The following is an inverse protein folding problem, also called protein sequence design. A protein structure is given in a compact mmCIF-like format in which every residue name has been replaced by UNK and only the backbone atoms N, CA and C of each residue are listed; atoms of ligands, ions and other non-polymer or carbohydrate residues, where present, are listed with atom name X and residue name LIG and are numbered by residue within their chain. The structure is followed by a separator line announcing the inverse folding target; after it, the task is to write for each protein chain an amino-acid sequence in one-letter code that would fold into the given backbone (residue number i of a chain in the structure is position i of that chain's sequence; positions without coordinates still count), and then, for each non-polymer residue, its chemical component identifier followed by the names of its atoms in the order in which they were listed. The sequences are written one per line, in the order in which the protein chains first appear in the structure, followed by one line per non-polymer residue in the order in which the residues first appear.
data_IF_337980303670
#
_entry.id   IF_337980303670
#
_cell.length_a   1.000
_cell.length_b   1.000
_cell.length_c   1.000
_cell.angle_alpha   90.00
_cell.angle_beta   90.00
_cell.angle_gamma   90.00
#
_symmetry.space_group_name_H-M   'P 1'
#
loop_
_entity.id
_entity.type
_entity.pdbx_description
1 polymer ?
#
# COMPACT_ATOMS: atom_id res chain seq x y z
N UNK A 1 -6.14 -8.33 -13.85
CA UNK A 1 -4.63 -9.59 -13.55
C UNK A 1 -3.78 -9.78 -14.87
N UNK A 2 -4.53 -9.80 -16.23
CA UNK A 2 -3.98 -9.82 -17.37
C UNK A 2 -2.89 -8.33 -17.57
N UNK A 3 -2.75 -7.43 -17.24
CA UNK A 3 -2.89 -5.95 -17.73
C UNK A 3 -1.26 -6.07 -16.67
N UNK A 4 -1.24 -6.94 -15.52
CA UNK A 4 0.01 -6.88 -14.48
C UNK A 4 0.71 -7.65 -14.86
N UNK A 5 0.40 -9.13 -15.36
CA UNK A 5 0.97 -10.61 -15.04
C UNK A 5 0.26 -11.19 -16.71
N UNK A 6 1.07 -12.28 -16.87
CA UNK A 6 0.34 -12.94 -18.28
C UNK A 6 0.25 -13.99 -17.91
N UNK A 7 -0.38 -14.81 -18.68
CA UNK A 7 -1.19 -16.55 -18.11
C UNK A 7 0.50 -17.60 -18.30
N UNK A 8 1.51 -16.73 -18.91
CA UNK A 8 2.78 -18.13 -18.14
C UNK A 8 3.10 -17.55 -16.92
N UNK A 9 3.09 -16.54 -16.10
CA UNK A 9 3.37 -16.29 -14.90
C UNK A 9 3.25 -17.85 -13.99
N UNK A 10 4.14 -18.25 -13.42
CA UNK A 10 3.99 -19.15 -12.86
C UNK A 10 2.84 -18.94 -11.36
N UNK A 11 2.77 -18.59 -10.88
CA UNK A 11 1.55 -18.35 -9.82
C UNK A 11 -0.03 -17.82 -10.41
N UNK A 12 0.17 -17.85 -11.77
CA UNK A 12 -1.24 -17.24 -12.79
C UNK A 12 -2.46 -17.53 -11.87
N UNK A 13 -2.72 -18.96 -11.99
CA UNK A 13 -3.88 -19.75 -11.42
C UNK A 13 -4.14 -18.84 -10.28
N UNK A 14 -3.21 -18.19 -9.16
CA UNK A 14 -3.55 -17.99 -7.96
C UNK A 14 -3.97 -16.52 -8.22
N UNK A 15 -2.91 -16.02 -8.87
CA UNK A 15 -3.35 -14.16 -8.98
C UNK A 15 -4.53 -14.34 -9.51
N UNK A 16 -5.17 -15.04 -10.46
CA UNK A 16 -6.01 -14.99 -11.29
C UNK A 16 -7.46 -15.22 -10.19
N UNK A 17 -7.20 -16.26 -9.29
CA UNK A 17 -7.99 -16.68 -8.42
C UNK A 17 -8.45 -15.29 -7.12
N UNK A 18 -7.19 -14.92 -6.79
CA UNK A 18 -7.18 -14.02 -5.91
C UNK A 18 -7.71 -12.24 -6.32
N UNK A 19 -8.14 -12.07 -8.12
CA UNK A 19 -8.49 -11.02 -8.41
C UNK A 19 -10.01 -10.73 -7.54
N UNK A 20 -9.62 -8.99 -7.49
CA UNK A 20 -10.80 -8.42 -6.93
C UNK A 20 -11.41 -7.64 -7.70
N UNK A 21 -12.74 -8.71 -7.89
CA UNK A 21 -13.41 -7.79 -8.51
C UNK A 21 -14.18 -6.46 -8.40
N UNK A 22 -15.31 -5.47 -9.00
CA UNK A 22 -16.06 -4.56 -8.26
C UNK A 22 -17.17 -5.10 -7.32
N UNK A 23 -17.93 -6.41 -8.16
CA UNK A 23 -18.63 -6.67 -6.84
C UNK A 23 -18.14 -7.44 -5.02
N UNK A 24 -16.88 -8.07 -5.06
CA UNK A 24 -15.79 -8.26 -4.17
C UNK A 24 -15.73 -7.57 -3.40
N UNK A 25 -15.50 -6.13 -4.39
CA UNK A 25 -14.93 -4.76 -4.09
C UNK A 25 -16.15 -4.56 -2.87
N UNK A 26 -17.36 -4.47 -3.41
CA UNK A 26 -18.59 -3.57 -2.49
C UNK A 26 -18.43 -4.17 -1.43
N UNK A 27 -18.76 -5.83 -1.76
CA UNK A 27 -18.86 -6.37 -0.53
C UNK A 27 -18.43 -6.44 0.48
N UNK A 28 -16.87 -6.18 0.13
CA UNK A 28 -15.59 -5.99 1.53
C UNK A 28 -15.53 -4.66 2.17
N UNK A 29 -16.25 -3.38 1.30
CA UNK A 29 -16.38 -2.26 1.75
C UNK A 29 -18.00 -2.01 2.39
N UNK A 30 -19.30 -2.74 2.24
CA UNK A 30 -19.89 -3.26 3.32
C UNK A 30 -19.83 -3.56 4.39
N UNK A 31 -18.72 -4.89 4.49
CA UNK A 31 -18.97 -5.76 5.87
C UNK A 31 -17.79 -4.48 6.50
N UNK A 32 -17.14 -4.02 5.78
CA UNK A 32 -16.00 -2.97 6.90
C UNK A 32 -16.65 -1.87 7.14
N UNK A 33 -17.61 -1.51 6.39
CA UNK A 33 -18.39 -0.43 7.07
C UNK A 33 -19.83 -0.74 8.00
N UNK A 34 -19.93 -1.69 8.50
CA UNK A 34 -20.48 -2.76 9.56
C UNK A 34 -19.80 -2.81 10.57
N UNK A 35 -18.75 -3.07 10.73
CA UNK A 35 -17.69 -3.53 11.80
C UNK A 35 -17.01 -2.29 11.64
N UNK A 36 -17.37 -1.13 11.20
CA UNK A 36 -16.72 0.50 12.28
C UNK A 36 -15.10 0.62 11.22
N UNK A 37 -14.90 -0.19 10.49
CA UNK A 37 -12.86 0.20 10.09
C UNK A 37 -13.61 0.21 8.69
N UNK A 38 -12.46 0.84 8.09
CA UNK A 38 -11.84 2.03 6.95
C UNK A 38 -11.90 1.21 6.13
N UNK A 39 -12.58 0.99 4.83
CA UNK A 39 -12.01 0.31 4.16
C UNK A 39 -11.34 0.89 2.98
N UNK A 40 -10.06 0.30 2.43
CA UNK A 40 -9.22 1.19 0.89
C UNK A 40 -8.25 0.56 0.67
N UNK A 41 -7.96 0.35 -1.02
CA UNK A 41 -7.37 -0.61 -1.82
C UNK A 41 -6.33 -0.10 -2.68
N UNK A 42 -5.28 -0.65 -3.04
CA UNK A 42 -4.07 -0.53 -3.86
C UNK A 42 -4.97 -0.50 -5.23
N UNK A 43 -5.03 0.36 -5.98
CA UNK A 43 -5.33 0.22 -7.31
C UNK A 43 -4.08 0.18 -8.42
N UNK A 44 -4.41 -0.67 -9.25
CA UNK A 44 -3.36 -0.74 -10.50
C UNK A 44 -2.98 -0.12 -11.73
N UNK A 45 -4.08 0.19 -12.11
CA UNK A 45 -4.72 0.69 -13.47
C UNK A 45 -5.79 1.71 -12.73
N UNK A 46 -6.12 2.40 -14.16
CA UNK A 46 -7.00 3.39 -13.88
C UNK A 46 -8.48 3.57 -13.34
N UNK A 47 -9.27 2.21 -13.83
CA UNK A 47 -10.34 1.55 -13.87
C UNK A 47 -10.56 1.43 -12.58
N UNK A 48 -9.81 0.87 -11.53
CA UNK A 48 -9.73 0.24 -10.23
C UNK A 48 -9.36 1.47 -9.84
N UNK A 49 -9.74 2.55 -9.78
CA UNK A 49 -9.59 3.68 -9.41
C UNK A 49 -11.30 4.27 -8.95
N UNK A 50 -11.40 4.30 -10.41
CA UNK A 50 -12.76 4.64 -10.47
C UNK A 50 -13.65 4.06 -9.47
N UNK A 51 -13.46 2.69 -9.95
CA UNK A 51 -14.17 1.93 -9.09
C UNK A 51 -14.27 2.19 -7.31
N UNK A 52 -13.06 2.55 -7.05
CA UNK A 52 -12.83 2.97 -5.96
C UNK A 52 -13.41 4.19 -5.46
N UNK A 53 -13.63 5.43 -6.34
CA UNK A 53 -14.05 6.86 -6.21
C UNK A 53 -15.55 6.21 -6.15
N UNK A 54 -16.19 5.34 -6.82
CA UNK A 54 -17.79 4.74 -6.35
C UNK A 54 -18.03 4.08 -5.15
N UNK A 55 -16.98 3.75 -4.99
CA UNK A 55 -17.55 2.96 -3.15
C UNK A 55 -16.76 4.04 -2.47
N UNK A 56 -16.52 5.32 -2.57
CA UNK A 56 -16.46 6.43 -1.72
C UNK A 56 -15.19 6.06 -0.60
N UNK A 57 -13.69 5.82 -1.08
CA UNK A 57 -12.98 4.97 -0.54
C UNK A 57 -12.45 6.79 -0.02
N UNK A 58 -12.15 6.91 1.37
CA UNK A 58 -11.46 8.36 2.04
C UNK A 58 -9.97 8.49 1.58
N UNK A 59 -9.22 7.22 1.09
CA UNK A 59 -7.89 7.48 0.98
C UNK A 59 -7.47 6.20 -0.06
N UNK A 60 -6.24 6.57 -0.77
CA UNK A 60 -5.24 5.26 -1.35
C UNK A 60 -4.26 4.78 -0.69
N UNK A 61 -4.19 3.54 -1.12
CA UNK A 61 -2.51 3.01 -1.08
C UNK A 61 -2.09 2.85 -2.13
N UNK A 62 -0.44 3.28 -1.77
CA UNK A 62 0.41 3.27 -3.25
C UNK A 62 1.62 1.84 -2.97
N UNK A 63 1.48 0.70 -3.31
CA UNK A 63 2.16 -0.37 -3.33
C UNK A 63 3.44 0.27 -3.75
N UNK A 64 5.02 -0.50 -3.14
CA UNK A 64 6.44 -0.23 -3.30
C UNK A 64 6.25 -0.54 -5.31
N UNK A 65 5.74 -1.30 -5.50
CA UNK A 65 5.69 -1.57 -7.02
C UNK A 65 5.18 -0.69 -7.99
N UNK A 66 4.58 0.17 -7.74
CA UNK A 66 3.90 1.25 -8.75
C UNK A 66 4.69 2.65 -8.09
N UNK A 67 5.51 2.25 -7.12
CA UNK A 67 6.66 3.29 -7.23
C UNK A 67 7.74 3.24 -8.68
N UNK A 68 7.82 2.06 -8.79
CA UNK A 68 8.70 2.06 -9.82
C UNK A 68 8.77 2.43 -10.87
N UNK A 69 7.49 2.87 -11.17
CA UNK A 69 6.74 3.62 -12.80
C UNK A 69 7.46 2.51 -13.52
N UNK A 70 7.35 1.81 -13.87
CA UNK A 70 7.78 0.09 -14.66
C UNK A 70 6.25 -0.52 -15.66
N UNK A 71 5.32 -0.63 -14.75
CA UNK A 71 4.07 -1.05 -15.03
C UNK A 71 3.18 -0.72 -15.88
N UNK A 72 2.57 -1.14 -16.81
CA UNK A 72 1.73 -0.25 -17.63
C UNK A 72 1.03 0.33 -16.62
N UNK A 73 0.25 1.04 -17.30
CA UNK A 73 -0.51 2.26 -16.31
C UNK A 73 -0.29 2.81 -15.28
N UNK A 74 1.04 2.60 -14.77
CA UNK A 74 1.08 3.03 -13.68
C UNK A 74 1.40 4.36 -13.11
N UNK A 75 1.87 5.49 -14.76
CA UNK A 75 2.05 6.85 -14.34
C UNK A 75 0.45 7.18 -14.08
N UNK A 76 -0.75 6.69 -15.36
CA UNK A 76 -1.77 7.30 -15.53
C UNK A 76 -2.99 7.13 -13.92
N UNK A 77 -2.60 5.39 -13.69
CA UNK A 77 -3.19 5.46 -12.18
C UNK A 77 -2.33 6.41 -11.22
N UNK A 78 -1.47 6.98 -10.84
CA UNK A 78 -0.79 7.45 -10.14
C UNK A 78 -1.55 9.19 -10.13
N UNK A 79 -2.01 9.31 -11.47
CA UNK A 79 -2.24 10.65 -11.74
C UNK A 79 -3.57 10.68 -11.68
N UNK A 80 -4.18 9.71 -12.09
CA UNK A 80 -5.59 9.93 -11.10
C UNK A 80 -6.56 9.96 -9.74
N UNK A 81 -5.48 8.70 -9.03
CA UNK A 81 -5.11 9.28 -7.70
C UNK A 81 -5.20 10.37 -7.32
N UNK A 82 -3.63 11.08 -8.06
CA UNK A 82 -3.82 12.15 -7.46
C UNK A 82 -4.71 13.58 -7.27
N UNK A 83 -5.37 13.20 -9.00
CA UNK A 83 -6.66 14.30 -8.83
C UNK A 83 -7.54 14.14 -8.34
N UNK A 84 -7.54 13.22 -7.19
CA UNK A 84 -9.26 13.23 -6.28
C UNK A 84 -8.40 13.82 -4.94
N UNK A 85 -7.05 14.55 -5.29
CA UNK A 85 -6.82 14.78 -4.05
C UNK A 85 -6.98 14.47 -2.68
N UNK A 86 -7.58 13.09 -2.27
CA UNK A 86 -8.01 12.48 -1.04
C UNK A 86 -6.33 11.70 -0.51
N UNK A 87 -5.85 11.42 0.45
CA UNK A 87 -5.23 10.87 1.05
C UNK A 87 -4.65 10.08 0.94
N UNK A 88 -3.24 9.94 0.50
CA UNK A 88 -2.06 8.41 -0.07
C UNK A 88 -1.43 7.68 1.38
N UNK A 89 -1.11 6.84 1.40
CA UNK A 89 0.08 5.86 2.14
C UNK A 89 0.71 5.35 1.06
N UNK A 90 2.05 5.69 0.88
CA UNK A 90 2.86 5.07 -0.06
C UNK A 90 4.10 4.28 0.31
N UNK A 91 4.27 3.12 -0.08
CA UNK A 91 5.52 2.02 0.15
C UNK A 91 6.62 2.64 -0.30
N UNK A 92 7.54 2.55 -0.12
CA UNK A 92 8.87 2.96 -0.87
C UNK A 92 9.96 1.44 -0.91
N UNK A 93 9.29 0.32 -0.35
CA UNK A 93 10.53 -0.73 -0.52
C UNK A 93 10.83 -1.58 -1.91
N UNK A 94 10.69 -0.61 -2.68
CA UNK A 94 11.47 -1.47 -4.09
C UNK A 94 12.39 -0.47 -5.02
N UNK A 95 12.88 1.09 -4.21
CA UNK A 95 13.55 1.99 -4.72
C UNK A 95 13.13 3.00 -5.21
N UNK A 96 11.75 2.92 -5.45
CA UNK A 96 11.23 4.23 -6.21
C UNK A 96 11.84 5.21 -6.23
N UNK A 97 11.88 6.43 -6.85
CA UNK A 97 11.78 7.83 -6.75
C UNK A 97 10.95 8.50 -6.24
N UNK A 98 11.31 8.55 -4.82
CA UNK A 98 10.82 9.40 -3.59
C UNK A 98 10.12 11.06 -3.95
N UNK A 99 11.13 11.74 -5.13
CA UNK A 99 10.71 13.12 -5.58
C UNK A 99 10.06 12.98 -6.28
N UNK A 100 9.64 12.13 -7.21
CA UNK A 100 8.99 12.05 -8.61
C UNK A 100 8.13 11.58 -7.98
N UNK A 101 7.43 10.82 -6.86
CA UNK A 101 6.34 10.60 -6.18
C UNK A 101 5.72 11.63 -5.93
N UNK A 102 6.25 12.55 -4.78
CA UNK A 102 6.30 13.80 -4.60
C UNK A 102 5.39 14.27 -5.26
N UNK A 103 6.13 15.10 -6.23
CA UNK A 103 5.95 15.74 -7.20
C UNK A 103 4.34 15.28 -8.13
N UNK A 104 4.18 14.22 -8.33
CA UNK A 104 2.51 13.55 -8.70
C UNK A 104 1.71 14.02 -7.81
N UNK A 105 1.91 13.64 -6.52
CA UNK A 105 1.24 13.68 -5.42
C UNK A 105 0.82 15.22 -4.89
N UNK A 106 1.96 16.50 -5.33
CA UNK A 106 1.62 17.83 -4.70
C UNK A 106 1.31 18.48 -4.09
N UNK A 107 -0.18 17.98 -4.83
CA UNK A 107 -1.80 18.37 -3.71
C UNK A 107 -2.27 17.98 -3.15
N UNK A 108 -1.91 16.41 -2.82
CA UNK A 108 -2.37 15.18 -1.49
C UNK A 108 -1.75 15.04 -0.12
N UNK A 109 -2.21 14.96 0.66
CA UNK A 109 -2.03 14.77 2.03
C UNK A 109 -1.23 13.31 1.65
N UNK A 110 0.40 13.48 1.95
CA UNK A 110 1.16 11.76 1.86
C UNK A 110 1.49 11.61 3.07
N UNK A 111 1.48 9.95 3.11
CA UNK A 111 2.41 9.60 4.61
C UNK A 111 3.21 8.37 3.26
N UNK A 112 4.55 8.50 3.78
CA UNK A 112 5.25 7.77 3.25
C UNK A 112 5.93 6.50 3.97
N UNK A 113 5.89 5.50 3.84
CA UNK A 113 6.27 4.22 4.73
C UNK A 113 7.32 3.60 4.10
N UNK A 114 8.49 3.21 5.51
CA UNK A 114 9.14 2.63 5.07
C UNK A 114 8.78 0.90 5.07
N UNK A 115 9.35 0.30 4.00
CA UNK A 115 9.22 -0.80 3.94
C UNK A 115 10.20 -1.75 2.94
N UNK A 116 10.30 -3.43 3.54
CA UNK A 116 11.26 -3.77 2.59
C UNK A 116 10.28 -4.81 1.93
N UNK A 117 10.41 -4.90 0.60
CA UNK A 117 9.41 -5.90 -0.27
C UNK A 117 10.23 -7.19 0.03
N UNK A 118 10.60 -7.97 0.74
CA UNK A 118 10.38 -9.28 1.29
C UNK A 118 9.55 -10.18 1.90
N UNK A 119 9.44 -11.01 1.81
CA UNK A 119 8.30 -12.15 2.56
C UNK A 119 8.42 -13.05 3.02
N UNK A 120 8.98 -13.60 3.91
CA UNK A 120 8.70 -12.49 5.32
C UNK A 120 9.83 -11.82 4.95
N UNK A 121 9.97 -10.53 5.55
CA UNK A 121 11.66 -9.67 6.05
C UNK A 121 12.30 -10.41 7.06
N UNK A 122 13.50 -10.27 7.50
CA UNK A 122 13.64 -10.60 8.66
C UNK A 122 14.46 -9.40 9.53
N UNK A 123 13.90 -9.47 10.49
CA UNK A 123 13.83 -8.15 11.26
C UNK A 123 15.62 -7.76 11.19
N UNK A 124 16.69 -7.91 11.18
CA UNK A 124 18.11 -7.26 11.13
C UNK A 124 18.48 -7.30 9.92
N UNK A 125 17.36 -6.75 9.05
CA UNK A 125 17.32 -6.57 7.77
C UNK A 125 16.78 -5.06 7.59
N UNK A 126 15.98 -4.79 8.45
CA UNK A 126 15.47 -3.22 8.92
C UNK A 126 16.87 -2.46 9.33
N UNK A 127 16.91 -1.20 8.48
CA UNK A 127 17.95 0.01 8.71
C UNK A 127 16.61 0.61 9.17
N UNK A 128 17.19 0.62 10.76
CA UNK A 128 16.31 1.71 11.98
C UNK A 128 16.55 2.96 11.76
N UNK A 129 17.71 3.42 11.40
CA UNK A 129 17.93 5.10 11.26
C UNK A 129 17.53 5.62 9.94
N UNK A 130 16.92 4.53 8.83
CA UNK A 130 16.31 4.65 7.54
C UNK A 130 14.62 5.28 8.17
N UNK A 131 14.43 3.94 8.70
CA UNK A 131 13.24 3.86 8.98
C UNK A 131 12.45 4.53 9.65
N UNK A 132 13.09 5.39 10.46
CA UNK A 132 12.58 6.71 11.53
C UNK A 132 12.56 8.05 10.55
N UNK A 133 13.28 8.11 9.79
CA UNK A 133 12.94 8.95 8.47
C UNK A 133 11.02 9.11 7.90
N UNK A 134 10.73 7.88 8.10
CA UNK A 134 9.62 8.00 7.24
C UNK A 134 8.33 7.96 8.36
N UNK A 135 7.31 8.58 7.74
CA UNK A 135 6.12 8.82 8.84
C UNK A 135 5.23 7.76 8.93
N UNK A 136 5.60 6.21 8.03
CA UNK A 136 4.58 4.88 8.66
C UNK A 136 5.88 4.20 7.95
N UNK A 137 5.17 3.11 8.60
CA UNK A 137 6.17 1.77 8.62
C UNK A 137 5.43 0.15 7.46
N UNK A 138 5.56 -0.17 6.57
CA UNK A 138 5.03 -1.35 5.88
C UNK A 138 5.42 -2.46 6.36
N UNK A 139 5.33 -3.20 7.07
CA UNK A 139 5.87 -4.34 7.93
C UNK A 139 5.86 -5.59 7.10
N UNK A 140 6.82 -6.18 6.85
CA UNK A 140 6.44 -8.22 6.18
C UNK A 140 7.22 -8.79 7.36
N UNK A 141 7.91 -8.22 8.38
CA UNK A 141 7.86 -9.21 9.89
C UNK A 141 7.15 -9.87 9.99
N UNK A 142 7.58 -11.10 10.72
CA UNK A 142 6.92 -12.39 11.28
C UNK A 142 6.38 -11.64 12.68
N UNK A 143 5.61 -12.09 13.55
CA UNK A 143 4.88 -11.17 14.50
C UNK A 143 4.74 -9.75 15.17
N UNK A 144 4.51 -9.37 15.95
CA UNK A 144 4.90 -7.63 16.12
C UNK A 144 5.70 -6.51 16.58
N UNK A 145 7.09 -7.31 16.62
CA UNK A 145 8.01 -6.54 17.00
C UNK A 145 8.26 -5.49 16.13
N UNK A 146 8.94 -5.98 15.01
CA UNK A 146 9.43 -4.58 14.13
C UNK A 146 8.61 -3.54 14.55
N UNK A 147 6.91 -3.20 14.08
CA UNK A 147 6.26 -2.02 13.86
C UNK A 147 6.14 -1.83 15.53
N UNK A 148 6.02 -2.35 16.85
CA UNK A 148 6.30 -1.88 18.15
C UNK A 148 7.75 -1.11 18.49
N UNK A 149 8.82 -1.79 18.09
CA UNK A 149 9.94 -1.21 17.82
C UNK A 149 9.98 0.34 17.09
N UNK A 150 9.57 0.21 15.89
CA UNK A 150 9.11 1.25 15.13
C UNK A 150 8.04 2.29 15.52
N UNK A 151 7.27 2.33 16.27
CA UNK A 151 6.27 3.27 16.98
C UNK A 151 7.04 3.86 18.45
N UNK A 152 7.95 2.61 19.16
CA UNK A 152 8.34 3.16 19.97
C UNK A 152 9.43 4.52 19.67
N UNK A 153 10.55 4.18 18.66
CA UNK A 153 11.43 5.19 18.02
C UNK A 153 10.41 6.33 17.47
N UNK A 154 9.55 6.24 17.15
CA UNK A 154 8.78 7.25 16.14
C UNK A 154 7.89 8.43 17.76
N UNK A 155 7.84 7.67 18.76
CA UNK A 155 7.38 8.51 19.72
C UNK A 155 8.52 8.96 20.65
N UNK A 156 10.08 9.00 20.71
CA UNK A 156 10.79 9.18 21.17
C UNK A 156 11.59 10.72 20.27
N UNK A 157 10.79 10.73 19.06
CA UNK A 157 11.23 11.82 17.95
C UNK A 157 9.41 13.04 18.40
N UNK A 158 8.87 12.65 18.91
CA UNK A 158 7.81 13.47 19.39
C UNK A 158 6.56 13.18 17.83
N UNK A 159 6.74 12.11 17.08
CA UNK A 159 5.27 11.89 16.48
C UNK A 159 4.54 11.79 16.50
N UNK A 160 3.37 12.72 16.44
CA UNK A 160 1.95 12.55 16.22
C UNK A 160 1.46 11.64 15.74
N UNK A 161 1.72 11.34 14.80
CA UNK A 161 1.11 10.29 13.68
C UNK A 161 1.75 8.99 12.68
N UNK A 162 1.30 8.02 13.54
CA UNK A 162 2.28 7.15 12.94
C UNK A 162 1.54 5.84 12.33
N UNK A 163 1.70 5.62 11.19
CA UNK A 163 1.11 4.51 10.34
C UNK A 163 1.60 3.62 10.13
N UNK A 164 1.27 2.13 11.08
CA UNK A 164 1.82 1.07 10.77
C UNK A 164 0.44 -0.09 9.48
N UNK A 165 1.31 -0.02 8.70
CA UNK A 165 1.04 -1.37 7.85
C UNK A 165 1.47 -3.16 7.90
N UNK A 166 0.28 -3.91 8.48
CA UNK A 166 1.18 -5.25 8.47
C UNK A 166 -0.08 -5.88 7.56
N UNK A 167 0.78 -7.34 7.24
CA UNK A 167 -0.31 -8.15 6.71
C UNK A 167 -0.93 -9.47 7.72
N UNK A 168 -1.70 -9.62 7.10
CA UNK A 168 -2.77 -10.56 8.22
C UNK A 168 -2.74 -11.90 7.42
N UNK A 169 -3.25 -13.06 7.87
CA UNK A 169 -4.16 -14.22 7.12
C UNK A 169 -4.60 -14.67 8.50
N UNK A 170 -5.77 -15.56 8.21
CA UNK A 170 -6.57 -15.96 9.04
C UNK A 170 -6.50 -17.39 9.70
N UNK A 171 -5.28 -17.92 8.85
CA UNK A 171 -4.38 -19.52 9.20
C UNK A 171 -3.57 -19.46 8.77
N UNK A 172 -2.59 -20.69 8.67
CA UNK A 172 -0.86 -20.65 8.44
C UNK A 172 -1.13 -21.95 7.14
N UNK A 173 -2.47 -21.79 6.55
CA UNK A 173 -2.52 -22.74 5.06
C UNK A 173 -1.45 -21.92 4.13
#
# INVERSE_FOLDING_TARGET
ANDLYNSTHPNWKFIKKSEITEQKARKLKKIADEIGIEFFCSAFYPEAVQILEKLKVKRYKIASRTCLLKDPFSIETLQEKSSTKKPVIISMGMGGDKKKIQKIFSKNKKTFCYCISEYPTKIQKINWKDAIKYDGFSDHTLGITAPVIFTMLKKQQNSKNIIIEKHVKLSNS
#
